data_IF_668479826392
#
_entry.id   IF_668479826392
#
_cell.length_a   1.000
_cell.length_b   1.000
_cell.length_c   1.000
_cell.angle_alpha   90.00
_cell.angle_beta   90.00
_cell.angle_gamma   90.00
#
_symmetry.space_group_name_H-M   'P 1'
#
loop_
_entity.id
_entity.type
_entity.pdbx_description
1 polymer ?
#
# COMPACT_ATOMS: atom_id res chain seq x y z
N UNK A 1 -98.04 -69.15 -42.47
CA UNK A 1 -96.91 -70.18 -43.18
C UNK A 1 -95.84 -69.54 -42.51
N UNK A 2 -95.18 -70.35 -40.99
CA UNK A 2 -94.41 -69.52 -40.73
C UNK A 2 -92.87 -70.33 -40.99
N UNK A 3 -92.03 -69.69 -41.40
CA UNK A 3 -90.68 -70.36 -42.34
C UNK A 3 -89.83 -70.77 -40.93
N UNK A 4 -89.72 -72.03 -40.51
CA UNK A 4 -89.17 -72.68 -39.35
C UNK A 4 -87.66 -72.47 -40.00
N UNK A 5 -86.71 -71.75 -39.77
CA UNK A 5 -85.36 -71.82 -39.96
C UNK A 5 -84.99 -72.93 -39.46
N UNK A 6 -84.13 -73.69 -40.33
CA UNK A 6 -83.44 -75.56 -39.61
C UNK A 6 -82.80 -74.92 -38.41
N UNK A 7 -82.66 -75.24 -37.29
CA UNK A 7 -82.43 -74.99 -35.72
C UNK A 7 -80.90 -75.45 -35.89
N UNK A 8 -80.59 -76.41 -36.63
CA UNK A 8 -78.93 -77.04 -36.98
C UNK A 8 -78.06 -75.70 -37.65
N UNK A 9 -79.34 -75.06 -38.88
CA UNK A 9 -78.24 -74.26 -39.46
C UNK A 9 -78.13 -72.57 -38.76
N UNK A 10 -78.88 -72.79 -37.76
CA UNK A 10 -78.68 -71.22 -36.85
C UNK A 10 -77.34 -71.48 -35.57
N UNK A 11 -77.11 -72.84 -35.37
CA UNK A 11 -76.23 -73.38 -34.22
C UNK A 11 -74.93 -73.51 -34.66
N UNK A 12 -74.77 -73.76 -36.57
CA UNK A 12 -73.62 -73.73 -37.11
C UNK A 12 -73.08 -72.27 -37.34
N UNK A 13 -74.00 -71.43 -37.68
CA UNK A 13 -73.71 -69.75 -37.76
C UNK A 13 -72.92 -69.26 -36.84
N UNK A 14 -73.83 -69.55 -35.61
CA UNK A 14 -73.42 -68.74 -33.99
C UNK A 14 -72.47 -69.54 -33.63
N UNK A 15 -71.48 -70.69 -33.97
CA UNK A 15 -70.32 -71.59 -33.57
C UNK A 15 -69.27 -70.61 -34.24
N UNK A 16 -69.32 -70.77 -35.95
CA UNK A 16 -68.29 -70.14 -36.86
C UNK A 16 -68.31 -68.45 -36.18
N UNK A 17 -69.42 -67.77 -36.15
CA UNK A 17 -69.10 -66.41 -35.72
C UNK A 17 -68.44 -66.27 -34.16
N UNK A 18 -68.39 -66.95 -33.26
CA UNK A 18 -68.01 -67.63 -32.29
C UNK A 18 -66.51 -67.52 -32.32
N UNK A 19 -66.37 -68.36 -32.91
CA UNK A 19 -65.08 -68.95 -33.69
C UNK A 19 -64.02 -67.84 -34.12
N UNK A 20 -64.29 -67.27 -35.19
CA UNK A 20 -64.29 -65.73 -35.66
C UNK A 20 -63.65 -64.79 -34.85
N UNK A 21 -64.83 -64.37 -33.56
CA UNK A 21 -64.81 -63.63 -32.61
C UNK A 21 -63.71 -63.62 -31.87
N UNK A 22 -63.07 -64.97 -31.62
CA UNK A 22 -62.32 -65.79 -30.97
C UNK A 22 -61.06 -65.24 -31.17
N UNK A 23 -61.01 -65.66 -32.43
CA UNK A 23 -59.52 -65.26 -33.52
C UNK A 23 -59.32 -63.75 -33.83
N UNK A 24 -60.23 -62.88 -33.98
CA UNK A 24 -60.14 -61.28 -33.75
C UNK A 24 -59.60 -60.86 -31.93
N UNK A 25 -60.33 -61.23 -31.14
CA UNK A 25 -59.81 -61.50 -29.56
C UNK A 25 -58.18 -61.67 -29.38
N UNK A 26 -57.65 -62.67 -30.19
CA UNK A 26 -56.71 -63.48 -30.28
C UNK A 26 -55.70 -62.58 -30.95
N UNK A 27 -56.12 -61.86 -31.84
CA UNK A 27 -55.20 -61.22 -32.84
C UNK A 27 -54.50 -60.13 -32.02
N UNK A 28 -55.87 -58.97 -32.16
CA UNK A 28 -55.93 -58.34 -31.03
C UNK A 28 -54.80 -57.89 -30.02
N UNK A 29 -55.30 -58.93 -28.84
CA UNK A 29 -53.96 -59.35 -28.09
C UNK A 29 -52.73 -59.45 -28.42
N UNK A 30 -52.07 -60.22 -29.42
CA UNK A 30 -51.23 -60.53 -29.56
C UNK A 30 -50.67 -59.09 -30.24
N UNK A 31 -51.13 -57.87 -31.28
CA UNK A 31 -50.87 -56.78 -31.73
C UNK A 31 -50.91 -56.18 -30.49
N UNK A 32 -51.50 -56.25 -29.69
CA UNK A 32 -51.17 -55.25 -28.29
C UNK A 32 -49.92 -55.67 -27.47
N UNK A 33 -49.86 -57.00 -27.38
CA UNK A 33 -48.72 -57.38 -27.02
C UNK A 33 -47.21 -56.90 -27.56
N UNK A 34 -47.23 -56.97 -28.79
CA UNK A 34 -45.82 -56.77 -30.20
C UNK A 34 -46.21 -55.07 -29.56
N UNK A 35 -46.87 -54.39 -29.47
CA UNK A 35 -46.80 -52.76 -29.40
C UNK A 35 -46.30 -52.58 -27.97
N UNK A 36 -46.58 -53.12 -26.93
CA UNK A 36 -46.16 -52.79 -26.43
C UNK A 36 -44.74 -53.89 -25.48
N UNK A 37 -44.23 -54.70 -26.44
CA UNK A 37 -42.76 -55.24 -25.97
C UNK A 37 -42.11 -53.94 -26.84
N UNK A 38 -42.40 -53.58 -27.97
CA UNK A 38 -41.45 -52.64 -28.59
C UNK A 38 -41.62 -51.24 -27.91
N UNK A 39 -42.50 -51.11 -27.08
CA UNK A 39 -42.27 -49.52 -26.28
C UNK A 39 -41.35 -49.97 -24.98
N UNK A 40 -41.40 -51.35 -24.79
CA UNK A 40 -40.36 -51.94 -23.51
C UNK A 40 -39.19 -51.81 -24.05
N UNK A 41 -38.62 -52.41 -25.45
CA UNK A 41 -37.65 -52.27 -25.79
C UNK A 41 -36.85 -51.00 -25.88
N UNK A 42 -37.51 -50.45 -26.38
CA UNK A 42 -37.15 -48.61 -27.00
C UNK A 42 -36.60 -48.15 -25.39
N UNK A 43 -37.79 -47.81 -24.36
CA UNK A 43 -37.46 -47.67 -23.30
C UNK A 43 -36.24 -47.94 -22.68
N UNK A 44 -36.11 -49.53 -23.01
CA UNK A 44 -35.07 -50.36 -21.74
C UNK A 44 -33.72 -49.57 -22.86
N UNK A 45 -33.65 -49.59 -24.00
CA UNK A 45 -32.68 -48.60 -24.72
C UNK A 45 -32.11 -47.39 -24.28
N UNK A 46 -33.46 -46.29 -24.04
CA UNK A 46 -33.20 -44.72 -23.74
C UNK A 46 -32.69 -45.04 -22.03
N UNK A 47 -32.84 -46.40 -21.15
CA UNK A 47 -32.53 -46.33 -20.05
C UNK A 47 -31.13 -46.46 -19.82
N UNK A 48 -30.23 -47.31 -20.48
CA UNK A 48 -29.60 -47.34 -20.73
C UNK A 48 -28.63 -46.38 -21.73
N UNK A 49 -28.92 -46.00 -22.56
CA UNK A 49 -27.93 -44.75 -23.05
C UNK A 49 -28.47 -43.71 -22.02
N UNK A 50 -28.81 -43.35 -21.08
CA UNK A 50 -28.73 -42.37 -20.19
C UNK A 50 -27.71 -42.75 -19.43
N UNK A 51 -27.80 -43.78 -18.88
CA UNK A 51 -26.90 -44.49 -17.51
C UNK A 51 -25.89 -44.66 -18.32
N UNK A 52 -24.97 -44.93 -19.45
CA UNK A 52 -23.97 -44.87 -20.20
C UNK A 52 -23.45 -43.62 -20.31
N UNK A 53 -24.32 -42.02 -20.79
CA UNK A 53 -23.67 -40.90 -20.65
C UNK A 53 -23.22 -40.31 -19.51
N UNK A 54 -24.47 -40.77 -18.39
CA UNK A 54 -24.25 -40.46 -16.68
C UNK A 54 -23.27 -40.76 -16.45
N UNK A 55 -22.50 -41.97 -16.51
CA UNK A 55 -21.01 -42.66 -16.04
C UNK A 55 -20.23 -42.04 -16.63
N UNK A 56 -20.15 -41.46 -17.82
CA UNK A 56 -18.91 -41.06 -18.93
C UNK A 56 -18.64 -39.45 -18.34
N UNK A 57 -19.72 -39.18 -17.72
CA UNK A 57 -19.77 -37.87 -17.27
C UNK A 57 -19.30 -37.72 -16.04
N UNK A 58 -19.43 -38.54 -14.78
CA UNK A 58 -18.92 -38.66 -13.71
C UNK A 58 -17.09 -38.94 -13.73
N UNK A 59 -17.19 -39.58 -15.20
CA UNK A 59 -15.51 -40.34 -14.97
C UNK A 59 -15.16 -39.39 -15.77
N UNK A 60 -15.12 -37.83 -16.47
CA UNK A 60 -14.86 -36.82 -16.90
C UNK A 60 -15.08 -35.69 -15.55
N UNK A 61 -15.54 -35.72 -14.78
CA UNK A 61 -15.50 -34.74 -13.60
C UNK A 61 -14.52 -35.19 -12.38
N UNK A 62 -14.36 -36.58 -12.13
CA UNK A 62 -13.51 -37.23 -11.66
C UNK A 62 -11.91 -36.33 -12.04
N UNK A 63 -11.47 -36.69 -13.37
CA UNK A 63 -10.29 -36.58 -13.85
C UNK A 63 -10.29 -35.22 -13.81
N UNK A 64 -11.43 -34.05 -14.40
CA UNK A 64 -10.72 -32.67 -13.79
C UNK A 64 -10.67 -32.66 -12.45
N UNK A 65 -11.56 -32.94 -11.67
CA UNK A 65 -11.19 -32.41 -9.90
C UNK A 65 -9.64 -33.15 -9.58
N UNK A 66 -9.03 -34.11 -10.27
CA UNK A 66 -8.01 -34.68 -10.17
C UNK A 66 -6.88 -33.69 -10.67
N UNK A 67 -7.16 -33.07 -11.76
CA UNK A 67 -6.10 -32.03 -12.46
C UNK A 67 -6.35 -30.79 -11.78
N UNK A 68 -7.16 -30.38 -11.18
CA UNK A 68 -7.45 -28.80 -10.69
C UNK A 68 -7.17 -29.28 -8.94
N UNK A 69 -6.84 -30.49 -8.48
CA UNK A 69 -6.21 -30.56 -7.01
C UNK A 69 -4.32 -30.54 -7.42
N UNK A 70 -4.05 -31.47 -8.73
CA UNK A 70 -2.58 -30.97 -8.97
C UNK A 70 -2.19 -29.87 -9.13
N UNK A 71 -2.80 -29.20 -10.02
CA UNK A 71 -2.44 -27.96 -9.77
C UNK A 71 -2.44 -26.82 -8.85
N UNK A 72 -3.43 -27.22 -7.90
CA UNK A 72 -3.35 -26.45 -6.31
C UNK A 72 -2.15 -27.12 -5.72
N UNK A 73 -1.65 -28.26 -5.72
CA UNK A 73 -0.45 -28.80 -4.86
C UNK A 73 0.50 -27.91 -5.32
N UNK A 74 0.63 -27.91 -6.86
CA UNK A 74 1.99 -26.93 -7.64
C UNK A 74 2.06 -25.83 -6.85
N UNK A 75 0.71 -24.91 -6.99
CA UNK A 75 0.59 -23.42 -6.83
C UNK A 75 1.36 -22.87 -5.27
N UNK A 76 0.30 -24.06 -4.28
CA UNK A 76 0.91 -23.80 -2.86
C UNK A 76 2.18 -24.06 -2.81
N UNK A 77 3.10 -25.26 -3.60
CA UNK A 77 4.75 -25.25 -3.16
C UNK A 77 5.40 -24.18 -3.87
N UNK A 78 4.69 -23.09 -5.15
CA UNK A 78 5.34 -22.39 -5.71
C UNK A 78 5.28 -21.47 -4.63
N UNK A 79 4.30 -20.91 -4.30
CA UNK A 79 4.14 -19.71 -3.27
C UNK A 79 4.50 -20.04 -2.16
N UNK A 80 4.63 -21.33 -1.55
CA UNK A 80 5.35 -21.47 -0.26
C UNK A 80 6.98 -21.00 -0.86
N UNK A 81 7.66 -21.44 -2.03
CA UNK A 81 9.03 -21.33 -1.66
C UNK A 81 9.09 -19.87 -2.38
N UNK A 82 8.21 -19.21 -2.99
CA UNK A 82 8.42 -17.60 -2.78
C UNK A 82 8.32 -16.90 -1.39
N UNK A 83 7.45 -17.17 -0.64
CA UNK A 83 7.20 -16.87 0.76
C UNK A 83 8.57 -16.97 1.47
N UNK A 84 9.46 -18.03 1.23
CA UNK A 84 10.52 -18.15 1.91
C UNK A 84 11.95 -17.62 1.45
N UNK A 85 12.03 -17.50 0.13
CA UNK A 85 13.05 -16.53 -0.29
C UNK A 85 12.56 -15.33 0.32
N UNK A 86 11.46 -14.90 -0.03
CA UNK A 86 11.24 -13.17 0.57
C UNK A 86 11.61 -13.34 1.87
N UNK A 87 11.23 -13.97 2.73
CA UNK A 87 11.51 -13.92 4.30
C UNK A 87 12.92 -13.99 4.23
N UNK A 88 13.80 -15.17 3.34
CA UNK A 88 15.21 -14.89 3.54
C UNK A 88 16.11 -13.76 3.22
N UNK A 89 15.47 -13.02 2.31
CA UNK A 89 15.83 -11.44 1.35
C UNK A 89 15.91 -10.65 2.98
N UNK A 90 14.77 -10.65 3.43
CA UNK A 90 14.49 -9.51 4.22
C UNK A 90 15.06 -10.14 5.66
N UNK A 91 15.52 -11.04 6.30
CA UNK A 91 16.42 -11.75 7.06
C UNK A 91 17.76 -11.37 7.10
N UNK A 92 18.08 -11.11 5.77
CA UNK A 92 20.07 -10.31 5.04
C UNK A 92 19.76 -9.14 5.64
N UNK A 93 18.69 -8.22 4.42
CA UNK A 93 18.91 -7.12 4.84
C UNK A 93 18.71 -6.33 5.94
N UNK A 94 17.91 -6.96 7.22
CA UNK A 94 17.27 -6.54 8.41
C UNK A 94 19.07 -7.06 9.39
N UNK A 95 19.57 -8.30 9.15
CA UNK A 95 21.06 -8.56 9.68
C UNK A 95 22.47 -7.05 8.76
N UNK A 96 22.08 -6.95 7.49
CA UNK A 96 23.00 -5.99 6.86
C UNK A 96 22.67 -4.52 8.03
N UNK A 97 21.52 -3.93 8.09
CA UNK A 97 21.20 -2.77 8.73
C UNK A 97 21.63 -2.93 9.92
N UNK A 98 21.40 -4.13 10.47
CA UNK A 98 21.63 -4.05 12.02
C UNK A 98 23.19 -3.82 12.23
N UNK A 99 24.16 -4.43 11.58
CA UNK A 99 25.27 -4.19 11.23
C UNK A 99 25.99 -2.94 11.62
N UNK A 100 25.43 -1.88 10.26
CA UNK A 100 25.69 -0.53 9.99
C UNK A 100 25.19 0.09 11.25
N UNK A 101 24.06 0.26 11.81
CA UNK A 101 23.59 0.86 12.43
C UNK A 101 24.55 0.64 13.96
N UNK A 102 25.24 -0.50 13.81
CA UNK A 102 26.09 -0.83 15.15
C UNK A 102 27.45 -0.43 14.89
N UNK A 103 27.76 -0.59 13.52
CA UNK A 103 29.52 0.64 13.32
C UNK A 103 29.43 2.04 13.41
N UNK A 104 27.85 2.57 13.15
CA UNK A 104 27.38 3.49 12.68
C UNK A 104 27.47 4.47 14.26
N UNK A 105 26.56 3.53 15.50
CA UNK A 105 26.82 3.69 16.58
C UNK A 105 28.46 3.99 17.37
N UNK A 106 29.12 2.92 17.10
CA UNK A 106 30.08 2.95 17.58
C UNK A 106 31.22 4.27 16.65
N UNK A 107 31.00 4.12 15.50
CA UNK A 107 31.73 5.77 14.84
C UNK A 107 31.38 6.98 15.39
N UNK A 108 29.91 7.29 16.03
CA UNK A 108 29.86 8.41 16.72
C UNK A 108 29.94 8.40 18.47
N UNK A 109 30.36 7.23 19.10
CA UNK A 109 31.22 7.04 20.29
C UNK A 109 32.54 7.51 20.04
N UNK A 110 33.36 6.89 19.47
CA UNK A 110 34.36 7.28 19.02
C UNK A 110 34.60 9.33 18.89
N UNK A 111 33.85 9.73 18.22
CA UNK A 111 33.23 11.36 17.60
C UNK A 111 33.67 11.99 18.81
N UNK A 112 32.67 11.40 19.82
CA UNK A 112 31.85 12.04 21.06
C UNK A 112 33.37 11.93 22.20
N UNK A 113 33.85 10.59 22.39
CA UNK A 113 35.25 11.12 22.96
C UNK A 113 36.54 11.85 22.72
N UNK A 114 36.48 12.24 21.23
CA UNK A 114 37.33 12.78 20.85
C UNK A 114 37.19 14.61 20.72
N UNK A 115 35.76 14.80 20.46
CA UNK A 115 35.30 15.96 20.91
C UNK A 115 35.47 16.32 22.93
N UNK A 116 35.04 15.36 23.50
CA UNK A 116 35.18 15.47 25.23
C UNK A 116 36.85 15.92 25.34
N UNK A 117 37.12 14.88 25.10
CA UNK A 117 39.24 15.04 25.16
C UNK A 117 39.72 16.38 24.45
N UNK A 118 39.22 16.94 23.00
CA UNK A 118 39.51 18.21 23.35
C UNK A 118 38.74 19.41 23.48
N UNK A 119 37.50 18.97 24.03
CA UNK A 119 36.65 20.47 25.08
C UNK A 119 37.68 20.13 26.14
N UNK A 120 38.27 19.15 27.12
CA UNK A 120 39.06 19.02 28.26
C UNK A 120 40.42 19.85 27.83
N UNK A 121 40.80 19.65 26.89
CA UNK A 121 41.82 20.57 26.60
C UNK A 121 42.00 22.08 26.12
N UNK A 122 41.03 22.44 25.75
CA UNK A 122 40.72 23.99 25.87
C UNK A 122 40.22 24.53 26.84
N UNK A 123 39.78 24.00 28.01
CA UNK A 123 39.28 24.13 29.40
C UNK A 123 40.58 24.34 29.56
N UNK A 124 41.82 23.69 29.80
CA UNK A 124 43.02 23.54 30.60
C UNK A 124 43.61 24.44 29.85
N UNK A 125 43.54 25.22 28.53
CA UNK A 125 44.55 26.30 28.31
C UNK A 125 44.05 27.08 28.44
N UNK A 126 42.30 27.55 28.70
CA UNK A 126 41.62 28.57 28.31
C UNK A 126 42.26 28.97 30.20
N UNK A 127 41.61 28.01 31.33
CA UNK A 127 42.50 28.36 32.65
C UNK A 127 43.92 28.97 32.72
N UNK A 128 44.74 28.24 31.67
CA UNK A 128 46.18 28.46 31.86
C UNK A 128 45.98 30.15 31.16
N UNK A 129 45.64 30.24 30.30
CA UNK A 129 45.13 32.02 29.87
C UNK A 129 44.90 32.73 30.80
N UNK A 130 43.93 32.60 31.80
CA UNK A 130 43.31 33.19 32.73
C UNK A 130 44.30 33.67 34.06
N UNK A 131 44.76 32.64 34.20
CA UNK A 131 46.09 33.01 35.21
C UNK A 131 46.98 33.63 34.76
N UNK A 132 47.04 33.66 33.82
CA UNK A 132 48.70 34.69 33.57
C UNK A 132 48.01 36.21 33.73
N UNK A 133 49.28 36.91 34.40
CA UNK A 133 49.53 38.17 35.42
C UNK A 133 49.25 39.16 33.49
N UNK A 134 48.63 40.53 33.91
CA UNK A 134 48.74 41.19 32.76
C UNK A 134 50.27 41.43 32.78
N UNK A 135 50.69 41.73 30.97
CA UNK A 135 51.83 42.17 31.72
C UNK A 135 52.03 43.55 32.15
N UNK A 136 53.51 44.12 32.39
CA UNK A 136 54.18 44.86 33.43
C UNK A 136 53.55 46.34 32.82
N UNK A 137 52.85 47.47 33.84
CA UNK A 137 52.98 48.58 32.87
C UNK A 137 54.50 49.52 32.93
N UNK A 138 54.33 49.48 31.73
CA UNK A 138 55.48 50.42 30.76
C UNK A 138 55.59 51.67 32.02
N UNK A 139 56.38 52.08 32.13
CA UNK A 139 56.42 53.86 32.67
C UNK A 139 55.97 54.83 32.07
N UNK A 140 54.94 55.71 32.40
CA UNK A 140 54.86 57.24 31.98
C UNK A 140 54.23 57.84 31.04
N UNK A 141 54.34 58.77 30.92
CA UNK A 141 52.52 59.72 31.68
C UNK A 141 51.45 60.13 30.82
N UNK A 142 50.37 59.60 30.81
CA UNK A 142 49.22 60.70 30.87
C UNK A 142 48.47 60.41 29.74
N UNK A 143 47.13 59.80 29.81
CA UNK A 143 45.95 59.98 29.05
C UNK A 143 45.04 59.23 30.19
N UNK A 144 43.49 59.55 29.31
CA UNK A 144 42.57 59.69 30.18
C UNK A 144 41.61 58.12 30.61
N UNK A 145 40.59 58.12 30.89
CA UNK A 145 39.85 56.78 31.85
C UNK A 145 40.12 55.53 30.75
N UNK A 146 40.38 54.66 31.27
CA UNK A 146 39.90 53.52 30.42
C UNK A 146 38.90 52.88 30.28
N UNK A 147 38.35 52.86 28.70
CA UNK A 147 37.14 52.63 28.79
C UNK A 147 37.17 51.21 27.95
N UNK A 148 36.21 49.91 28.90
CA UNK A 148 35.83 48.67 28.48
C UNK A 148 35.12 48.58 27.41
N UNK A 149 35.60 49.28 25.75
CA UNK A 149 35.31 48.61 24.75
C UNK A 149 36.32 48.53 23.55
N UNK A 150 35.60 47.23 22.91
CA UNK A 150 36.29 46.31 22.51
C UNK A 150 36.76 48.15 21.07
N UNK A 151 37.96 47.94 20.18
CA UNK A 151 38.43 48.86 19.39
C UNK A 151 37.74 48.52 18.43
N UNK A 152 36.89 49.63 17.52
CA UNK A 152 36.73 49.35 16.03
C UNK A 152 37.25 48.30 15.56
N UNK A 153 38.55 48.16 15.15
CA UNK A 153 39.36 47.39 14.38
C UNK A 153 39.32 46.11 15.28
N UNK A 154 39.45 45.69 16.47
CA UNK A 154 39.35 44.27 16.91
C UNK A 154 37.96 43.76 16.55
N UNK A 155 36.63 44.80 17.24
CA UNK A 155 35.68 43.58 16.81
C UNK A 155 35.04 43.70 15.33
N UNK A 156 36.09 44.46 14.25
CA UNK A 156 35.61 44.03 13.00
C UNK A 156 36.42 43.06 11.88
N UNK A 157 37.80 42.70 12.98
CA UNK A 157 38.32 41.84 12.96
C UNK A 157 37.93 40.73 13.19
N UNK A 158 37.50 40.75 14.25
CA UNK A 158 36.20 39.64 14.70
C UNK A 158 35.59 38.92 13.79
N UNK A 159 34.47 39.90 13.62
CA UNK A 159 33.25 39.62 12.54
C UNK A 159 34.11 39.41 11.38
N UNK A 160 35.04 39.23 10.52
CA UNK A 160 35.29 39.10 9.66
C UNK A 160 35.81 37.57 9.40
N UNK A 161 36.84 37.18 10.28
CA UNK A 161 37.33 35.74 10.61
C UNK A 161 35.84 35.21 10.66
N UNK A 162 35.11 35.64 11.83
CA UNK A 162 33.93 34.56 11.74
C UNK A 162 32.96 34.82 9.80
N UNK A 163 33.17 35.28 9.21
CA UNK A 163 32.56 35.24 8.37
C UNK A 163 33.15 34.67 7.22
N UNK A 164 35.02 34.82 7.31
CA UNK A 164 35.43 33.89 6.59
C UNK A 164 35.79 32.57 7.10
N UNK A 165 35.67 31.82 8.41
CA UNK A 165 35.16 30.49 8.59
C UNK A 165 34.11 30.20 7.89
N UNK A 166 33.29 31.20 8.11
CA UNK A 166 31.42 30.14 7.84
C UNK A 166 31.70 30.03 6.44
N UNK A 167 32.14 30.62 5.84
CA UNK A 167 32.41 30.83 4.21
C UNK A 167 33.21 29.86 3.81
N UNK A 168 34.38 29.84 4.12
CA UNK A 168 35.56 28.65 3.87
C UNK A 168 35.07 27.39 3.89
N UNK A 169 34.02 26.91 4.86
CA UNK A 169 33.17 26.03 4.49
C UNK A 169 32.42 25.86 3.33
N UNK A 170 31.84 26.38 2.95
CA UNK A 170 31.02 26.40 1.92
C UNK A 170 31.63 26.05 0.29
N UNK A 171 33.30 26.35 0.76
CA UNK A 171 33.69 25.81 -0.39
C UNK A 171 34.71 24.76 -0.87
N UNK A 172 34.76 24.18 0.37
CA UNK A 172 35.12 22.45 0.26
C UNK A 172 34.44 21.33 0.05
N UNK A 173 33.20 21.78 -0.30
CA UNK A 173 32.08 20.56 -0.88
C UNK A 173 31.48 20.58 -2.25
N UNK A 174 32.33 21.75 -2.68
CA UNK A 174 32.30 21.25 -4.44
C UNK A 174 32.84 20.49 -5.19
N UNK A 175 33.47 19.19 -4.65
CA UNK A 175 34.14 18.33 -4.89
C UNK A 175 33.79 16.70 -4.68
N UNK A 176 33.02 16.23 -5.89
CA UNK A 176 32.92 14.75 -6.19
C UNK A 176 31.91 14.28 -5.41
N UNK A 177 30.70 13.59 -6.46
CA UNK A 177 30.43 12.55 -6.96
C UNK A 177 29.22 12.43 -7.62
N UNK A 178 29.73 11.71 -8.92
CA UNK A 178 28.72 11.38 -9.75
C UNK A 178 28.31 10.16 -9.64
N UNK A 179 27.01 9.21 -9.61
CA UNK A 179 26.79 8.18 -9.81
C UNK A 179 25.11 8.37 -10.55
N UNK A 180 25.48 7.86 -11.44
CA UNK A 180 24.37 7.47 -12.00
C UNK A 180 23.28 6.93 -11.93
N UNK A 181 21.86 7.14 -12.19
CA UNK A 181 20.61 6.40 -11.90
C UNK A 181 19.17 7.16 -12.29
N UNK A 182 18.62 7.04 -13.40
CA UNK A 182 17.55 7.96 -13.82
C UNK A 182 16.49 7.53 -12.90
N UNK A 183 16.06 8.37 -12.07
CA UNK A 183 14.39 9.62 -11.53
C UNK A 183 14.61 10.59 -11.83
N UNK A 184 14.05 11.26 -12.91
CA UNK A 184 13.39 12.43 -13.45
C UNK A 184 13.11 13.67 -12.47
N UNK A 185 12.68 13.29 -10.90
CA UNK A 185 12.50 14.56 -9.99
C UNK A 185 12.28 14.20 -8.76
N UNK A 186 13.37 13.15 -8.37
CA UNK A 186 13.37 12.96 -7.01
C UNK A 186 15.03 14.13 -6.73
N UNK A 187 14.49 15.04 -6.51
CA UNK A 187 15.45 16.21 -5.56
C UNK A 187 15.83 15.66 -4.22
N UNK A 188 16.82 15.09 -4.57
CA UNK A 188 16.95 14.40 -2.43
C UNK A 188 17.00 15.94 -1.74
N UNK A 189 15.93 16.36 -0.76
CA UNK A 189 15.83 17.01 -0.15
C UNK A 189 17.20 17.52 0.70
N UNK A 190 17.51 18.72 0.02
CA UNK A 190 18.59 19.66 0.80
C UNK A 190 18.69 20.04 2.10
N UNK A 191 18.45 18.79 2.73
CA UNK A 191 18.46 18.99 4.27
C UNK A 191 19.84 18.91 5.20
N UNK A 192 20.65 19.27 4.01
CA UNK A 192 22.36 19.80 4.39
C UNK A 192 22.17 20.92 4.43
N UNK A 193 21.13 21.78 4.55
CA UNK A 193 21.04 23.46 4.49
C UNK A 193 20.84 23.38 5.74
N UNK A 194 20.16 22.50 6.60
CA UNK A 194 20.11 23.35 8.14
C UNK A 194 21.43 22.97 9.06
N UNK A 195 21.20 23.81 9.88
CA UNK A 195 22.19 22.85 11.25
C UNK A 195 21.93 21.89 11.44
N UNK A 196 23.56 21.07 11.33
CA UNK A 196 23.69 19.42 11.87
C UNK A 196 22.60 19.08 13.22
N UNK A 197 22.31 19.90 13.76
CA UNK A 197 20.94 19.75 15.50
C UNK A 197 20.06 19.57 14.79
N UNK A 198 19.42 19.93 13.77
CA UNK A 198 17.75 20.08 13.45
C UNK A 198 17.50 18.55 12.12
N UNK A 199 18.49 17.87 11.95
CA UNK A 199 18.59 16.68 11.41
C UNK A 199 18.24 15.14 11.58
N UNK A 200 17.99 15.54 12.98
CA UNK A 200 17.51 14.39 14.18
C UNK A 200 15.90 13.92 13.65
N UNK A 201 15.29 14.80 13.35
CA UNK A 201 13.66 15.75 13.87
C UNK A 201 13.15 16.04 12.62
N UNK A 202 13.07 15.36 11.29
CA UNK A 202 12.12 15.31 10.71
C UNK A 202 11.49 14.00 11.02
N UNK A 203 9.99 14.62 11.15
CA UNK A 203 9.22 13.50 10.83
C UNK A 203 8.77 12.63 9.97
N UNK A 204 8.93 11.02 9.30
CA UNK A 204 8.67 10.86 8.06
C UNK A 204 7.03 11.59 7.80
N UNK A 205 6.58 11.66 6.47
CA UNK A 205 5.96 11.85 6.06
C UNK A 205 4.42 10.60 6.34
N UNK A 206 4.97 9.11 7.31
CA UNK A 206 4.04 8.31 7.79
C UNK A 206 3.36 8.76 8.98
N UNK A 207 4.31 10.27 9.58
CA UNK A 207 3.71 10.75 11.12
C UNK A 207 2.25 11.28 10.54
N UNK A 208 1.64 11.56 9.52
CA UNK A 208 0.52 12.46 8.94
C UNK A 208 -0.63 11.38 8.81
N UNK A 209 -0.20 10.02 8.66
CA UNK A 209 -0.82 9.20 8.70
C UNK A 209 -1.37 7.97 9.89
N UNK A 210 -0.11 7.99 10.41
CA UNK A 210 -0.10 7.34 11.66
C UNK A 210 -0.25 7.63 13.16
N UNK A 211 0.38 9.35 13.34
CA UNK A 211 0.53 9.97 13.78
C UNK A 211 -0.15 9.82 15.45
N UNK A 212 0.56 9.97 16.73
CA UNK A 212 -0.10 10.25 18.04
C UNK A 212 -1.46 10.96 18.23
N UNK A 213 -1.97 10.33 18.73
CA UNK A 213 -3.49 10.35 19.10
C UNK A 213 -3.75 12.08 19.65
N UNK A 214 -2.73 12.61 20.53
CA UNK A 214 -2.38 14.11 20.41
C UNK A 214 -1.77 14.70 19.67
N UNK A 215 -2.35 16.05 18.92
CA UNK A 215 -1.39 17.21 18.20
C UNK A 215 -0.57 17.18 19.12
N UNK A 216 0.63 17.43 18.94
CA UNK A 216 1.74 17.86 19.87
C UNK A 216 2.33 18.71 19.18
N UNK A 217 2.99 20.11 19.32
CA UNK A 217 3.81 21.17 18.81
C UNK A 217 5.04 20.32 18.07
N UNK A 218 5.08 20.32 16.82
CA UNK A 218 6.59 20.21 16.12
C UNK A 218 6.49 18.61 15.84
N UNK A 219 5.22 18.06 16.55
CA UNK A 219 5.10 16.70 15.59
C UNK A 219 4.34 16.89 14.38
N UNK A 220 4.89 17.21 13.45
CA UNK A 220 4.10 17.17 12.47
C UNK A 220 5.43 16.75 11.33
N UNK A 221 4.67 16.41 10.03
CA UNK A 221 5.55 16.40 8.29
C UNK A 221 5.70 17.80 8.12
N UNK A 222 7.18 18.12 7.59
CA UNK A 222 7.46 19.57 6.67
C UNK A 222 7.55 19.51 5.82
N UNK A 223 7.03 19.57 4.52
CA UNK A 223 7.77 20.06 3.21
C UNK A 223 8.16 21.34 2.67
N UNK A 224 9.36 21.69 1.96
CA UNK A 224 9.74 23.03 2.04
C UNK A 224 9.09 23.94 1.05
N UNK A 225 8.96 24.86 1.12
CA UNK A 225 7.45 25.94 0.56
C UNK A 225 5.98 25.66 0.62
N UNK A 226 5.65 26.66 0.00
CA UNK A 226 3.60 26.59 0.25
C UNK A 226 3.36 25.87 -0.54
N UNK A 227 3.75 25.02 -1.27
CA UNK A 227 3.10 23.54 -2.27
C UNK A 227 3.94 22.58 -2.31
N UNK A 228 2.94 21.34 -1.83
CA UNK A 228 3.43 20.08 -1.82
C UNK A 228 1.98 18.78 -2.20
N UNK A 229 2.81 17.89 -2.45
CA UNK A 229 2.10 16.49 -2.80
C UNK A 229 2.27 15.75 -1.83
N UNK A 230 1.46 14.58 -1.37
CA UNK A 230 1.24 13.67 -0.39
C UNK A 230 0.29 11.77 -1.41
N UNK A 231 0.72 11.41 -1.82
CA UNK A 231 0.28 10.06 -2.24
C UNK A 231 0.53 9.43 -1.07
N UNK A 232 -1.09 8.89 -1.10
CA UNK A 232 -1.02 7.85 0.23
C UNK A 232 -2.50 6.29 -0.13
N UNK A 233 -1.35 5.22 -0.10
CA UNK A 233 -2.09 4.12 -0.30
C UNK A 233 -3.35 3.92 0.92
N UNK A 234 -4.19 3.49 0.83
CA UNK A 234 -5.93 3.65 1.62
C UNK A 234 -4.97 1.84 1.73
N UNK A 235 -6.03 1.44 3.24
CA UNK A 235 -5.51 0.04 3.56
C UNK A 235 -6.79 -0.58 3.42
N UNK A 236 -7.41 0.01 2.42
CA UNK A 236 -9.42 -0.87 2.39
C UNK A 236 -9.77 0.18 1.37
N UNK A 237 -9.64 -0.56 0.22
CA UNK A 237 -11.24 0.51 -0.95
C UNK A 237 -12.27 1.20 -0.35
N UNK A 238 -12.64 2.79 -0.47
CA UNK A 238 -13.41 3.16 -0.91
C UNK A 238 -13.95 3.87 -1.38
N UNK A 239 -15.20 4.65 -1.44
CA UNK A 239 -16.22 4.93 -2.22
C UNK A 239 -15.75 6.21 -2.44
N UNK A 240 -15.56 7.29 -4.07
CA UNK A 240 -15.66 8.43 -4.01
C UNK A 240 -16.07 9.21 -5.19
N UNK A 241 -15.32 10.52 -5.57
CA UNK A 241 -15.89 11.10 -6.54
C UNK A 241 -15.04 11.25 -7.54
N UNK A 242 -16.13 11.32 -9.25
CA UNK A 242 -14.72 11.59 -10.11
C UNK A 242 -15.37 13.05 -10.84
N UNK A 243 -14.10 13.84 -10.88
CA UNK A 243 -14.21 14.91 -12.81
C UNK A 243 -12.79 14.42 -12.90
N UNK A 244 -12.78 14.18 -14.38
CA UNK A 244 -11.96 12.94 -15.34
C UNK A 244 -10.80 13.94 -15.69
N UNK A 245 -9.43 14.20 -15.30
CA UNK A 245 -8.34 14.97 -15.61
C UNK A 245 -7.29 13.76 -16.05
N UNK A 246 -6.71 13.90 -16.80
CA UNK A 246 -5.44 13.09 -17.34
C UNK A 246 -4.34 12.73 -16.35
N UNK A 247 -4.23 13.09 -14.98
CA UNK A 247 -3.78 12.93 -13.88
C UNK A 247 -4.27 12.29 -12.36
N UNK A 248 -5.60 12.10 -12.96
CA UNK A 248 -6.30 11.59 -11.75
C UNK A 248 -7.70 12.04 -11.67
N UNK A 249 -8.29 11.61 -10.69
CA UNK A 249 -10.18 11.85 -10.82
C UNK A 249 -9.84 13.19 -9.64
N UNK A 250 -10.11 14.38 -9.87
CA UNK A 250 -10.14 15.57 -8.42
C UNK A 250 -11.34 14.78 -7.41
N UNK A 251 -11.15 14.93 -6.34
CA UNK A 251 -12.43 14.70 -5.27
C UNK A 251 -12.90 15.73 -4.43
N UNK A 252 -12.30 16.61 -4.69
CA UNK A 252 -12.29 18.34 -4.10
C UNK A 252 -11.48 19.08 -3.80
N UNK A 253 -11.91 20.43 -3.49
CA UNK A 253 -11.05 21.21 -3.12
C UNK A 253 -11.51 21.53 -1.99
N UNK A 254 -10.42 22.13 -0.97
CA UNK A 254 -10.49 22.85 -0.02
C UNK A 254 -9.80 23.24 1.04
N UNK A 255 -10.22 24.54 2.01
CA UNK A 255 -9.13 25.45 2.46
C UNK A 255 -9.10 24.85 3.81
N UNK A 256 -8.39 24.42 5.10
CA UNK A 256 -7.73 24.63 6.49
C UNK A 256 -8.01 25.73 6.91
N UNK A 257 -9.09 25.99 7.68
CA UNK A 257 -9.05 27.57 8.39
C UNK A 257 -9.10 27.75 9.81
N UNK A 258 -7.25 28.86 9.63
CA UNK A 258 -6.48 29.11 10.30
C UNK A 258 -6.97 29.26 12.15
N UNK A 259 -8.21 29.92 11.65
CA UNK A 259 -8.97 30.83 12.86
C UNK A 259 -9.78 29.45 13.29
N UNK A 260 -10.47 28.40 12.69
CA UNK A 260 -11.10 27.03 12.84
C UNK A 260 -10.67 26.47 13.99
N UNK A 261 -11.77 25.05 14.27
CA UNK A 261 -10.99 24.11 15.13
C UNK A 261 -10.05 23.24 14.68
N UNK A 262 -9.20 22.97 16.01
CA UNK A 262 -7.63 22.11 14.96
C UNK A 262 -7.69 20.95 14.02
N UNK A 263 -8.91 20.29 14.39
CA UNK A 263 -9.68 19.02 13.14
C UNK A 263 -11.05 19.40 12.49
N UNK A 264 -10.39 19.80 11.11
CA UNK A 264 -11.38 19.97 10.38
C UNK A 264 -11.74 18.58 9.65
N UNK A 265 -13.12 18.79 9.71
CA UNK A 265 -13.75 17.55 8.41
C UNK A 265 -14.32 18.34 7.17
N UNK A 266 -13.56 17.68 6.04
CA UNK A 266 -14.36 18.04 4.47
C UNK A 266 -15.20 17.06 4.19
N UNK A 267 -16.51 17.11 3.69
CA UNK A 267 -17.28 16.31 3.32
C UNK A 267 -17.58 16.34 2.15
N UNK A 268 -17.49 15.01 1.39
CA UNK A 268 -17.23 15.11 -0.49
C UNK A 268 -18.82 14.76 -0.73
N UNK A 269 -19.34 15.44 -1.79
CA UNK A 269 -20.21 14.58 -1.90
C UNK A 269 -20.54 12.82 -2.41
N UNK A 270 -21.50 12.27 -2.46
CA UNK A 270 -21.28 10.74 -2.84
C UNK A 270 -21.50 10.33 -4.20
N UNK A 271 -20.29 9.02 -3.68
CA UNK A 271 -20.41 8.29 -5.93
C UNK A 271 -20.10 7.08 -5.44
N UNK A 272 -20.28 6.16 -6.56
CA UNK A 272 -19.83 4.93 -6.65
C UNK A 272 -18.68 4.26 -7.31
N UNK A 273 -17.86 5.15 -7.36
CA UNK A 273 -16.71 5.18 -8.16
C UNK A 273 -15.49 4.75 -6.41
N UNK A 274 -14.58 3.52 -7.02
CA UNK A 274 -13.95 2.93 -5.74
C UNK A 274 -12.74 3.55 -6.13
N UNK A 275 -11.78 4.23 -4.94
CA UNK A 275 -10.43 4.19 -4.45
C UNK A 275 -9.72 3.59 -3.88
N UNK A 276 -8.23 3.06 -4.34
CA UNK A 276 -7.10 2.91 -3.58
C UNK A 276 -5.84 3.58 -3.06
N UNK A 277 -5.79 4.68 -4.11
CA UNK A 277 -4.61 5.51 -3.87
C UNK A 277 -5.22 6.99 -3.60
N UNK A 278 -4.49 7.92 -2.81
CA UNK A 278 -5.74 9.45 -2.52
C UNK A 278 -4.20 10.31 -2.76
N UNK A 279 -4.41 11.62 -3.35
CA UNK A 279 -3.34 12.32 -3.47
C UNK A 279 -4.07 13.61 -2.78
N UNK A 280 -3.21 14.26 -1.66
CA UNK A 280 -3.17 14.99 -0.96
C UNK A 280 -1.92 16.16 -1.75
N UNK A 281 -2.63 17.28 -2.58
CA UNK A 281 -2.44 18.21 -2.74
C UNK A 281 -2.25 19.91 -1.99
N UNK A 282 -1.20 20.76 -1.58
CA UNK A 282 -1.14 21.30 -0.58
C UNK A 282 -0.83 22.64 -1.78
N UNK A 283 -1.89 23.91 -1.81
CA UNK A 283 -1.62 24.26 -3.25
C UNK A 283 -0.88 25.51 -2.19
N UNK A 284 -1.16 26.06 -1.16
CA UNK A 284 -0.71 27.36 -0.50
C UNK A 284 -1.03 26.85 0.85
N UNK A 285 -0.23 27.64 2.05
CA UNK A 285 -0.07 27.65 3.68
C UNK A 285 -0.67 28.95 3.85
N UNK A 286 -0.71 28.98 5.54
CA UNK A 286 -0.98 30.15 6.06
C UNK A 286 0.23 31.68 6.20
N UNK A 287 1.55 31.80 5.54
CA UNK A 287 2.26 32.67 5.34
C UNK A 287 3.58 32.15 5.50
N UNK A 288 3.87 31.43 5.80
CA UNK A 288 5.29 30.50 6.14
C UNK A 288 6.01 30.44 4.57
N UNK A 289 6.96 31.02 4.43
CA UNK A 289 7.49 31.23 3.14
C UNK A 289 8.38 30.21 3.04
N UNK A 290 9.25 29.22 3.59
CA UNK A 290 10.53 28.14 4.09
C UNK A 290 9.57 27.03 4.10
N UNK A 291 8.67 26.77 4.05
CA UNK A 291 8.23 25.45 4.55
C UNK A 291 6.59 25.42 4.85
N UNK A 292 5.77 23.92 4.57
CA UNK A 292 4.26 23.61 5.48
C UNK A 292 4.38 22.76 6.03
N UNK A 293 4.02 22.68 7.47
CA UNK A 293 3.57 21.36 8.08
C UNK A 293 2.60 21.10 8.59
N UNK A 294 2.19 19.81 7.67
CA UNK A 294 1.16 18.55 7.81
C UNK A 294 0.90 17.92 9.12
N UNK A 295 0.35 17.67 9.85
CA UNK A 295 0.23 17.20 11.28
C UNK A 295 -0.65 16.17 11.02
N UNK A 296 -1.64 15.82 10.65
CA UNK A 296 -2.39 14.81 10.20
C UNK A 296 -3.35 14.70 9.46
N UNK A 297 -3.77 14.16 8.55
CA UNK A 297 -4.40 13.53 7.11
C UNK A 297 -5.63 12.15 7.38
N UNK A 298 -6.97 12.79 7.53
CA UNK A 298 -7.47 11.35 7.82
C UNK A 298 -8.38 11.05 6.18
N UNK A 299 -8.64 9.71 6.09
CA UNK A 299 -9.35 9.30 4.65
C UNK A 299 -10.67 8.76 5.05
N UNK A 300 -11.39 9.04 5.07
CA UNK A 300 -13.05 8.27 5.47
C UNK A 300 -14.15 7.92 4.30
N UNK A 301 -14.36 6.95 4.52
CA UNK A 301 -15.38 6.26 3.62
C UNK A 301 -15.78 5.22 3.77
N UNK A 302 -16.99 4.37 2.83
CA UNK A 302 -17.85 3.75 3.17
C UNK A 302 -17.25 2.57 2.10
N UNK A 303 -16.67 1.70 2.84
CA UNK A 303 -16.14 0.09 2.31
C UNK A 303 -16.88 -0.63 1.13
N UNK A 304 -17.39 -0.81 -0.30
CA UNK A 304 -17.63 -1.25 -0.86
C UNK A 304 -18.14 -2.53 -0.58
N UNK A 305 -19.53 -2.87 -0.28
CA UNK A 305 -19.97 -4.34 0.19
C UNK A 305 -19.52 -5.17 -1.05
N UNK A 306 -18.93 -6.44 -0.88
CA UNK A 306 -18.70 -7.77 -1.85
C UNK A 306 -19.61 -8.35 -2.27
#
# INVERSE_FOLDING_TARGET
MQRLLDSAVVSGAVEVMMQRLLEEQQLKQELTLSQMKESLQLDLKDLKDLKDLKDLQDLQDLNNLQDLKAQLLVLDSENRQRLLQEVSALSRQMEDHQTESLSASEALRVRIQTLEQQNSKFSQEWSSVQMTPPPAPCPEPGLPPVQHQLTPELQQALEKWLSDRINGRRRSDQASLRLTGSCSDCGRPDADKMADFALETQESPRTVIQGSPVLLPGKCWAFHGVQGTLLISLSHPITGMKEESEEGSLLGTFTYDENGESTQTFKLPISSVVYRLVELRVLSNWGHVDYTCLYRFRVHGQIPSS
#
